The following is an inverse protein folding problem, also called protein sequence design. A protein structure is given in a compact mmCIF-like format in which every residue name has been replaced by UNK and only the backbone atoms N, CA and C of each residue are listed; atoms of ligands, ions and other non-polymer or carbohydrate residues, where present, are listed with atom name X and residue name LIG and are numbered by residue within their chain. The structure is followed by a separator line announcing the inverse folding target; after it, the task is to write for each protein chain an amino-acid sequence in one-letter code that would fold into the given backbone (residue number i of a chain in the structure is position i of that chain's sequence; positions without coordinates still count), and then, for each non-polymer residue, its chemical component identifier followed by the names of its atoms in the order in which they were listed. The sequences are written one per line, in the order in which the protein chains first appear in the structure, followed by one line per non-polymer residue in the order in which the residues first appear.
data_IF_891728313253
#
_entry.id   IF_891728313253
#
_cell.length_a   1.000
_cell.length_b   1.000
_cell.length_c   1.000
_cell.angle_alpha   90.00
_cell.angle_beta   90.00
_cell.angle_gamma   90.00
#
_symmetry.space_group_name_H-M   'P 1'
#
loop_
_entity.id
_entity.type
_entity.pdbx_description
1 polymer ?
#
# COMPACT_ATOMS: atom_id res chain seq x y z
N UNK A 1 12.15 12.63 11.19
CA UNK A 1 10.76 13.18 11.39
C UNK A 1 9.60 12.19 10.21
N UNK A 2 9.07 11.33 11.09
CA UNK A 2 8.21 10.20 10.68
C UNK A 2 7.28 10.36 9.63
N UNK A 3 6.43 11.49 9.76
CA UNK A 3 5.85 11.65 9.16
C UNK A 3 6.26 12.27 7.64
N UNK A 4 7.14 12.67 7.92
CA UNK A 4 7.58 12.93 5.95
C UNK A 4 8.37 11.99 5.44
N UNK A 5 8.58 10.89 5.81
CA UNK A 5 9.16 9.73 5.64
C UNK A 5 8.51 8.70 4.59
N UNK A 6 8.72 8.72 3.57
CA UNK A 6 8.38 7.09 2.70
C UNK A 6 8.27 5.79 3.41
N UNK A 7 7.58 5.01 3.71
CA UNK A 7 7.30 3.88 4.88
C UNK A 7 6.61 2.50 3.92
N UNK A 8 7.14 1.33 4.17
CA UNK A 8 6.34 0.34 3.75
C UNK A 8 6.62 -0.44 4.88
N UNK A 9 5.59 -0.91 4.89
CA UNK A 9 4.65 -2.24 5.79
C UNK A 9 4.31 -3.44 5.14
N UNK A 10 4.74 -4.18 5.71
CA UNK A 10 4.22 -5.48 5.15
C UNK A 10 2.63 -6.16 6.28
N UNK A 11 1.47 -6.63 5.17
CA UNK A 11 0.39 -6.42 5.67
C UNK A 11 0.23 -8.00 6.08
N UNK A 12 -0.43 -8.20 6.83
CA UNK A 12 -0.66 -9.81 7.84
C UNK A 12 -1.62 -10.47 6.54
N UNK A 13 -1.68 -11.49 6.17
CA UNK A 13 -2.51 -12.60 5.38
C UNK A 13 -2.92 -13.37 6.28
N UNK A 14 -4.47 -13.09 6.41
CA UNK A 14 -5.07 -14.74 7.20
C UNK A 14 -5.84 -14.89 6.94
N UNK A 15 -5.59 -16.56 6.78
CA UNK A 15 -6.39 -17.50 6.08
C UNK A 15 -8.14 -17.63 7.00
N UNK A 16 -9.39 -17.65 6.14
CA UNK A 16 -10.39 -17.73 6.66
C UNK A 16 -10.95 -19.22 6.02
N UNK A 17 -11.65 -19.67 7.63
CA UNK A 17 -12.26 -20.87 7.24
C UNK A 17 -13.62 -21.25 7.90
N UNK A 18 -14.25 -22.07 7.37
CA UNK A 18 -15.79 -22.20 6.84
C UNK A 18 -15.64 -22.27 8.54
N UNK A 19 -17.00 -21.90 9.39
CA UNK A 19 -17.44 -21.94 10.58
C UNK A 19 -17.67 -23.45 11.16
N UNK A 20 -18.75 -24.24 9.72
CA UNK A 20 -18.45 -25.82 10.06
C UNK A 20 -17.98 -26.57 10.30
N UNK A 21 -17.23 -26.73 9.07
CA UNK A 21 -16.43 -27.64 8.18
C UNK A 21 -14.52 -27.56 8.58
N UNK A 22 -14.58 -26.07 8.82
CA UNK A 22 -12.84 -25.91 8.94
C UNK A 22 -12.45 -25.98 7.90
N UNK A 23 -12.89 -26.06 6.42
CA UNK A 23 -11.93 -25.99 5.49
C UNK A 23 -11.65 -24.31 5.42
N UNK A 24 -10.54 -24.00 4.64
CA UNK A 24 -9.44 -22.83 4.49
C UNK A 24 -10.89 -22.45 2.85
N UNK A 25 -12.08 -21.49 3.26
CA UNK A 25 -12.65 -20.90 2.46
C UNK A 25 -12.10 -19.78 1.77
N UNK A 26 -10.70 -18.93 2.09
CA UNK A 26 -10.25 -17.86 1.77
C UNK A 26 -8.96 -17.35 2.45
N UNK A 27 -9.21 -15.78 2.11
CA UNK A 27 -8.10 -15.25 2.98
C UNK A 27 -8.86 -13.47 3.42
N UNK A 28 -7.87 -12.71 4.64
CA UNK A 28 -8.47 -11.57 4.99
C UNK A 28 -7.19 -10.55 4.85
N UNK A 29 -6.79 -9.98 4.51
CA UNK A 29 -5.53 -8.78 4.84
C UNK A 29 -6.20 -7.55 5.29
N UNK A 30 -6.19 -6.97 6.82
CA UNK A 30 -6.33 -6.01 7.22
C UNK A 30 -5.49 -4.80 6.77
N UNK A 31 -5.90 -3.86 6.01
CA UNK A 31 -5.27 -2.77 5.16
C UNK A 31 -5.19 -1.87 6.36
N UNK A 32 -6.42 -1.24 6.81
CA UNK A 32 -6.76 -0.09 7.45
C UNK A 32 -7.53 -0.72 8.87
N UNK A 33 -7.49 -0.21 10.01
CA UNK A 33 -7.88 -0.25 12.05
C UNK A 33 -7.84 0.72 12.29
N UNK A 34 -8.62 1.59 12.68
CA UNK A 34 -8.15 2.71 13.53
C UNK A 34 -7.80 2.85 14.79
N UNK A 35 -7.87 1.35 15.39
CA UNK A 35 -7.09 1.23 16.47
C UNK A 35 -5.49 0.61 16.16
N UNK A 36 -5.17 0.85 15.00
CA UNK A 36 -4.12 0.07 14.41
C UNK A 36 -3.03 1.18 14.26
N UNK A 37 -1.51 1.32 14.71
CA UNK A 37 -0.91 1.97 14.03
C UNK A 37 -0.03 2.01 13.16
N UNK A 38 -0.40 1.02 12.13
CA UNK A 38 0.57 1.30 11.01
C UNK A 38 0.15 2.57 9.68
N UNK A 39 -1.21 2.96 10.39
CA UNK A 39 -1.46 4.25 9.52
C UNK A 39 -1.42 5.38 10.22
N UNK A 40 -0.66 6.63 10.26
CA UNK A 40 -0.56 7.36 10.93
C UNK A 40 -1.29 8.71 10.14
N UNK A 41 -1.90 8.77 9.53
CA UNK A 41 -2.73 10.03 9.15
C UNK A 41 -4.35 9.06 8.72
N UNK A 42 -5.09 9.18 9.43
CA UNK A 42 -6.68 8.86 9.51
C UNK A 42 -7.36 9.37 7.88
N UNK A 43 -7.72 7.69 6.75
CA UNK A 43 -8.32 8.41 5.62
C UNK A 43 -9.36 8.65 5.66
N UNK A 44 -9.54 9.46 4.45
CA UNK A 44 -10.64 10.65 3.90
C UNK A 44 -10.92 9.90 2.32
N UNK A 45 -10.39 9.66 2.10
CA UNK A 45 -10.89 8.53 0.70
C UNK A 45 -10.17 7.63 0.75
N UNK A 46 -10.99 6.37 -0.17
CA UNK A 46 -10.71 4.92 -0.83
C UNK A 46 -10.86 5.10 -1.79
N UNK A 47 -9.98 4.53 -2.54
CA UNK A 47 -10.52 4.13 -3.89
C UNK A 47 -9.42 3.02 -4.38
N UNK A 48 -9.55 2.51 -5.84
CA UNK A 48 -9.38 1.68 -6.04
C UNK A 48 -8.79 1.99 -7.38
N UNK A 49 -7.35 1.35 -7.86
CA UNK A 49 -7.38 1.37 -8.98
C UNK A 49 -6.78 0.60 -9.96
N UNK A 50 -6.60 0.50 -11.05
CA UNK A 50 -5.54 -0.76 -12.24
C UNK A 50 -4.51 -0.16 -12.85
N UNK A 51 -3.93 -0.91 -13.24
CA UNK A 51 -2.90 -0.48 -14.33
C UNK A 51 -2.42 -1.75 -14.55
N UNK A 52 -2.47 -1.47 -16.72
CA UNK A 52 -2.30 -2.82 -17.28
C UNK A 52 -0.81 -3.18 -17.28
N UNK A 53 -0.69 -4.53 -17.64
CA UNK A 53 1.09 -5.09 -17.32
C UNK A 53 1.69 -4.45 -18.60
N UNK A 54 2.93 -3.82 -18.20
CA UNK A 54 3.93 -3.20 -19.03
C UNK A 54 3.68 -1.50 -19.19
N UNK A 55 2.70 -1.67 -17.97
CA UNK A 55 2.04 0.53 -18.12
C UNK A 55 2.78 1.12 -17.08
N UNK A 56 2.70 1.95 -17.13
CA UNK A 56 3.36 3.33 -15.50
C UNK A 56 1.81 4.00 -15.06
N UNK A 57 1.79 4.46 -14.66
CA UNK A 57 1.06 5.98 -13.96
C UNK A 57 1.52 6.11 -12.91
N UNK A 58 2.14 7.67 -13.92
CA UNK A 58 2.83 8.60 -13.25
C UNK A 58 4.16 9.17 -13.97
N UNK A 59 5.56 9.41 -13.56
CA UNK A 59 5.30 9.74 -11.91
C UNK A 59 4.14 11.11 -11.57
N UNK A 60 3.52 11.04 -10.49
CA UNK A 60 2.72 12.19 -9.66
C UNK A 60 3.32 12.99 -8.41
N UNK A 61 3.43 14.17 -8.31
CA UNK A 61 3.95 14.79 -7.14
C UNK A 61 2.38 15.58 -6.68
N UNK A 62 2.02 15.10 -5.15
CA UNK A 62 0.89 15.65 -4.77
C UNK A 62 1.41 16.42 -3.62
N UNK A 63 1.33 17.99 -3.71
CA UNK A 63 1.61 18.47 -2.48
C UNK A 63 0.61 18.85 -1.20
N UNK A 64 -0.32 18.30 -1.25
CA UNK A 64 -0.97 18.01 -0.23
C UNK A 64 -1.94 16.71 0.25
N UNK A 65 -1.84 16.09 -0.25
CA UNK A 65 -2.06 14.60 -0.65
C UNK A 65 -0.86 13.69 0.64
N UNK A 66 -1.30 12.90 1.56
CA UNK A 66 -0.65 11.98 2.31
C UNK A 66 -1.86 10.50 1.48
N UNK A 67 -0.69 9.78 0.98
CA UNK A 67 -1.12 8.35 0.41
C UNK A 67 -0.81 7.28 1.16
N UNK A 68 -1.76 6.31 0.84
CA UNK A 68 -1.57 5.14 1.06
C UNK A 68 -1.79 4.13 -0.08
N UNK A 69 -0.69 3.00 -0.34
CA UNK A 69 -1.06 2.27 -1.65
C UNK A 69 -0.43 0.40 -1.20
N UNK A 70 -1.27 -0.27 -1.87
CA UNK A 70 -0.97 -2.18 -1.35
C UNK A 70 -2.18 -2.47 -2.66
N UNK A 71 -1.27 -3.36 -3.07
CA UNK A 71 -1.70 -4.00 -4.39
C UNK A 71 -2.40 -5.09 -3.56
N UNK A 72 -3.80 -4.99 -4.23
CA UNK A 72 -4.42 -5.99 -3.65
C UNK A 72 -5.10 -7.27 -4.72
N UNK A 73 -4.43 -7.41 -6.30
CA UNK A 73 -4.43 -8.26 -7.11
C UNK A 73 -3.12 -8.23 -8.28
N UNK A 74 -2.76 -9.55 -8.56
CA UNK A 74 -1.23 -9.49 -8.82
C UNK A 74 -0.29 -8.74 -8.44
N UNK A 75 0.64 -7.74 -9.25
CA UNK A 75 1.87 -7.69 -8.41
C UNK A 75 2.26 -6.04 -9.28
N UNK A 76 2.24 -5.42 -8.35
CA UNK A 76 2.66 -3.68 -8.80
C UNK A 76 4.41 -3.65 -8.32
N UNK A 77 4.87 -2.65 -8.79
CA UNK A 77 6.53 -2.29 -8.03
C UNK A 77 5.85 -0.68 -8.15
N UNK A 78 5.93 -0.36 -6.48
CA UNK A 78 6.02 1.39 -6.63
C UNK A 78 7.18 1.94 -6.65
N UNK A 79 7.41 3.26 -7.70
CA UNK A 79 8.47 3.77 -7.04
C UNK A 79 8.17 5.36 -6.67
N UNK A 80 8.77 5.42 -5.73
CA UNK A 80 8.66 6.66 -5.13
C UNK A 80 10.03 7.24 -4.43
N UNK A 81 10.25 8.61 -4.88
CA UNK A 81 11.59 9.34 -4.58
C UNK A 81 11.73 9.97 -3.02
N UNK A 82 12.60 9.68 -1.96
CA UNK A 82 12.95 10.11 -0.80
C UNK A 82 13.05 11.56 -0.90
N UNK A 83 13.91 12.28 0.28
CA UNK A 83 13.80 13.48 0.56
C UNK A 83 15.48 13.98 0.42
N UNK A 84 16.17 12.90 0.01
CA UNK A 84 17.58 12.42 -0.60
C UNK A 84 17.70 12.54 -2.12
N UNK A 85 16.99 12.16 -2.84
CA UNK A 85 16.63 12.02 -4.64
C UNK A 85 16.60 10.92 -4.68
N UNK A 86 17.01 9.93 -4.11
CA UNK A 86 16.94 8.92 -4.28
C UNK A 86 15.36 8.04 -4.82
N UNK A 87 15.70 7.09 -5.49
CA UNK A 87 14.50 6.42 -5.94
C UNK A 87 14.18 5.12 -5.36
N UNK A 88 12.88 4.57 -4.80
CA UNK A 88 12.51 3.86 -3.88
C UNK A 88 12.01 2.59 -4.95
N UNK A 89 11.87 1.52 -5.19
CA UNK A 89 10.97 0.54 -5.66
C UNK A 89 10.31 -0.34 -4.76
N UNK A 90 9.25 -0.83 -4.58
CA UNK A 90 9.14 -0.99 -3.80
C UNK A 90 7.51 -1.92 -4.37
N UNK A 91 8.27 -3.48 -4.22
CA UNK A 91 7.21 -3.98 -4.58
C UNK A 91 5.93 -5.07 -3.73
N UNK A 92 4.57 -4.84 -4.01
CA UNK A 92 3.28 -5.28 -3.77
C UNK A 92 2.53 -5.93 -4.52
N UNK A 93 2.19 -7.83 -3.74
CA UNK A 93 1.51 -8.55 -4.72
C UNK A 93 0.29 -8.75 -3.80
N UNK A 94 -0.76 -9.38 -4.55
CA UNK A 94 -1.54 -10.07 -3.59
C UNK A 94 -1.30 -11.12 -2.52
N UNK A 95 0.25 -12.02 -3.21
CA UNK A 95 0.74 -13.03 -2.20
C UNK A 95 1.85 -11.99 -1.42
N UNK A 96 2.22 -11.09 -0.89
CA UNK A 96 3.10 -10.34 -0.35
C UNK A 96 2.72 -9.07 -0.10
N UNK A 97 1.82 -8.91 0.43
CA UNK A 97 1.08 -7.45 0.11
C UNK A 97 1.70 -6.68 1.58
N UNK A 98 2.42 -5.21 0.61
CA UNK A 98 3.11 -4.12 1.16
C UNK A 98 2.04 -2.90 1.10
N UNK A 99 1.78 -2.34 2.10
CA UNK A 99 1.35 -1.12 2.55
C UNK A 99 2.65 -0.06 2.00
N UNK A 100 2.56 0.47 1.48
CA UNK A 100 3.41 2.07 0.61
C UNK A 100 2.66 3.08 1.25
N UNK A 101 3.59 3.96 2.27
CA UNK A 101 2.94 5.51 2.57
C UNK A 101 3.95 6.72 1.72
N UNK A 102 3.48 7.18 1.75
CA UNK A 102 4.00 8.19 0.29
C UNK A 102 3.42 10.03 1.20
N UNK A 103 3.90 10.25 1.88
CA UNK A 103 3.91 11.56 2.08
C UNK A 103 3.72 12.75 1.21
N UNK A 104 2.65 13.47 1.75
CA UNK A 104 3.18 15.08 0.64
C UNK A 104 3.82 15.21 0.11
N UNK A 105 4.49 15.70 -1.20
CA UNK A 105 5.70 16.26 -1.32
C UNK A 105 6.59 15.41 -1.89
N UNK A 106 6.39 14.33 -2.08
CA UNK A 106 7.07 12.93 -2.71
C UNK A 106 6.61 13.15 -4.09
N UNK A 107 7.50 12.36 -4.94
CA UNK A 107 6.90 11.96 -6.37
C UNK A 107 6.72 10.89 -5.95
N UNK A 108 5.71 9.80 -6.99
CA UNK A 108 5.57 8.39 -7.08
C UNK A 108 5.25 8.16 -8.24
N UNK A 109 5.14 7.11 -8.50
CA UNK A 109 4.38 6.49 -9.68
C UNK A 109 4.27 4.72 -9.10
#
# INVERSE_FOLDING_TARGET
MTESEIKTTKLEKHQTKDILDKHVNGFMIPVWRDWDKTISVKPEMVYMTSVNPGERKGPHLHKIRHSYYVCIKGKVVFIAKDDSGNYLEIESSEDNPVLVEIPKNHSSA
#
